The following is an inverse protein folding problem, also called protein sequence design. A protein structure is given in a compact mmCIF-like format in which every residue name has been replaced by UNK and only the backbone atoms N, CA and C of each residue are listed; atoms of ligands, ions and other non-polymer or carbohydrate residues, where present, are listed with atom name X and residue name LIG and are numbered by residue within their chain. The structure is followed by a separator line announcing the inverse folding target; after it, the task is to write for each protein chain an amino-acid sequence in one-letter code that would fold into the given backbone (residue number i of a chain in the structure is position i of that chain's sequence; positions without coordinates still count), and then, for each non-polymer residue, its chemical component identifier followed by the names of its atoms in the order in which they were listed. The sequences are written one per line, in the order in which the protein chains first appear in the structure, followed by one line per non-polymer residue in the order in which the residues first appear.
data_IF_842853395087
#
_entry.id   IF_842853395087
#
_cell.length_a   1.000
_cell.length_b   1.000
_cell.length_c   1.000
_cell.angle_alpha   90.00
_cell.angle_beta   90.00
_cell.angle_gamma   90.00
#
_symmetry.space_group_name_H-M   'P 1'
#
loop_
_entity.id
_entity.type
_entity.pdbx_description
1 polymer ?
#
# COMPACT_ATOMS: atom_id res chain seq x y z
N UNK A 1 -18.37 -4.44 9.87
CA UNK A 1 -18.11 -6.15 9.79
C UNK A 1 -16.57 -6.12 10.49
N UNK A 2 -16.66 -6.68 11.78
CA UNK A 2 -15.60 -6.71 12.66
C UNK A 2 -14.42 -5.89 13.02
N UNK A 3 -14.37 -5.29 13.81
CA UNK A 3 -13.95 -3.87 14.98
C UNK A 3 -12.89 -5.02 15.61
N UNK A 4 -11.63 -5.92 15.35
CA UNK A 4 -11.51 -6.75 15.79
C UNK A 4 -10.23 -6.20 17.04
N UNK A 5 -10.48 -6.20 17.89
CA UNK A 5 -9.58 -6.89 18.89
C UNK A 5 -10.25 -7.96 20.30
N UNK A 6 -10.12 -9.49 20.36
CA UNK A 6 -10.01 -10.29 20.95
C UNK A 6 -10.43 -9.67 22.86
N UNK A 7 -11.12 -8.65 22.78
CA UNK A 7 -11.55 -7.82 24.03
C UNK A 7 -12.07 -6.43 24.14
N UNK A 8 -11.91 -6.33 22.74
CA UNK A 8 -13.11 -5.46 22.97
C UNK A 8 -12.06 -3.90 23.34
N UNK A 9 -10.97 -3.81 23.55
CA UNK A 9 -10.34 -2.29 23.44
C UNK A 9 -9.79 -1.82 22.01
N UNK A 10 -9.83 0.06 22.36
CA UNK A 10 -9.41 0.58 20.97
C UNK A 10 -7.97 0.51 21.07
N UNK A 11 -7.81 0.48 20.04
CA UNK A 11 -6.27 0.95 19.34
C UNK A 11 -6.34 2.18 19.44
N UNK A 12 -5.73 2.77 20.10
CA UNK A 12 -4.97 4.15 19.49
C UNK A 12 -4.27 4.54 18.79
N UNK A 13 -4.26 5.50 18.39
CA UNK A 13 -4.01 5.94 16.60
C UNK A 13 -1.79 6.08 16.76
N UNK A 14 -1.53 5.51 15.84
CA UNK A 14 -0.06 5.78 15.70
C UNK A 14 0.42 7.17 15.55
N UNK A 15 1.93 7.17 15.30
CA UNK A 15 2.17 8.38 14.76
C UNK A 15 1.88 9.00 13.80
N UNK A 16 1.43 10.29 13.22
CA UNK A 16 1.03 10.64 12.12
C UNK A 16 2.31 10.54 11.22
N UNK A 17 2.55 10.13 9.93
CA UNK A 17 3.42 10.52 9.03
C UNK A 17 2.71 10.81 7.72
N UNK A 18 3.68 11.34 6.73
CA UNK A 18 3.76 11.98 5.66
C UNK A 18 3.63 11.03 4.39
N UNK A 19 5.09 10.45 4.97
CA UNK A 19 5.20 9.72 3.69
C UNK A 19 5.34 8.27 3.97
N UNK A 20 5.88 7.14 3.04
CA UNK A 20 5.94 6.35 3.04
C UNK A 20 7.56 5.96 3.85
N UNK A 21 8.48 6.61 3.18
CA UNK A 21 9.82 6.65 4.27
C UNK A 21 9.35 6.91 5.40
N UNK A 22 9.13 8.23 6.44
CA UNK A 22 8.76 8.23 7.42
C UNK A 22 8.01 6.65 7.90
N UNK A 23 7.22 6.53 7.34
CA UNK A 23 6.27 5.00 7.85
C UNK A 23 7.50 4.24 8.27
N UNK A 24 7.72 3.38 7.13
CA UNK A 24 9.32 2.30 7.16
C UNK A 24 10.58 3.12 8.62
N UNK A 25 10.83 4.05 8.45
CA UNK A 25 11.61 4.64 9.35
C UNK A 25 10.75 4.58 10.88
N UNK A 26 9.28 4.78 11.08
CA UNK A 26 9.05 4.64 12.59
C UNK A 26 9.11 3.15 12.91
N UNK A 27 8.83 2.31 11.81
CA UNK A 27 8.06 0.90 11.96
C UNK A 27 9.80 0.08 12.22
N UNK A 28 10.70 0.44 11.47
CA UNK A 28 12.28 -0.16 12.08
C UNK A 28 12.55 0.52 13.31
N UNK A 29 11.99 1.34 13.70
CA UNK A 29 12.20 2.17 15.37
C UNK A 29 11.65 1.26 16.46
N UNK A 30 10.67 0.54 16.12
CA UNK A 30 9.69 -0.42 17.14
C UNK A 30 8.82 1.08 17.22
N UNK A 31 8.44 1.48 16.55
CA UNK A 31 7.20 2.58 17.10
C UNK A 31 6.03 2.48 16.15
N UNK A 32 5.68 1.64 15.68
CA UNK A 32 4.65 1.34 15.02
C UNK A 32 4.39 0.30 13.50
N UNK A 33 3.27 -0.05 12.92
CA UNK A 33 3.60 -1.27 11.90
C UNK A 33 2.26 -0.34 11.11
N UNK A 34 2.16 -1.17 10.03
CA UNK A 34 1.78 0.18 8.56
C UNK A 34 1.41 -1.76 7.55
N UNK A 35 0.08 -1.08 6.94
CA UNK A 35 -0.19 -2.29 5.81
C UNK A 35 0.74 -1.66 4.62
N UNK A 36 1.06 -2.89 3.76
CA UNK A 36 1.52 -2.22 2.29
C UNK A 36 0.91 -3.69 1.51
N UNK A 37 0.71 -3.02 0.65
CA UNK A 37 0.41 -4.25 -0.68
C UNK A 37 1.99 -4.86 -0.55
N UNK A 38 1.70 -5.74 -1.61
CA UNK A 38 2.94 -6.78 -2.13
C UNK A 38 3.90 -6.28 -2.68
N UNK A 39 4.05 -5.48 -3.75
CA UNK A 39 5.00 -4.55 -4.36
C UNK A 39 5.69 -3.90 -4.29
N UNK A 40 4.61 -3.07 -2.92
CA UNK A 40 5.70 -1.66 -2.18
C UNK A 40 6.39 -2.53 -0.97
N UNK A 41 5.88 -3.86 -0.50
CA UNK A 41 6.72 -4.33 0.43
C UNK A 41 8.25 -5.00 -0.42
N UNK A 42 7.83 -5.39 -1.35
CA UNK A 42 9.23 -5.87 -2.35
C UNK A 42 10.31 -5.26 -2.65
N UNK A 43 9.20 -4.05 -3.42
CA UNK A 43 10.55 -3.12 -3.81
C UNK A 43 11.22 -2.22 -2.53
N UNK A 44 10.64 -2.08 -1.23
CA UNK A 44 10.96 -1.18 -0.16
C UNK A 44 11.54 -2.18 0.62
N UNK A 45 12.60 -3.06 0.45
CA UNK A 45 12.52 -4.31 1.07
C UNK A 45 14.30 -3.77 1.93
N UNK A 46 13.91 -3.85 3.12
CA UNK A 46 14.56 -3.36 4.27
C UNK A 46 15.05 -4.50 5.33
N UNK A 47 16.60 -4.81 5.94
CA UNK A 47 17.12 -5.48 6.42
C UNK A 47 16.34 -5.54 7.85
N UNK A 48 16.09 -3.98 8.52
CA UNK A 48 15.65 -3.80 9.90
C UNK A 48 13.92 -3.73 9.99
N UNK A 49 13.49 -4.63 8.95
CA UNK A 49 11.70 -4.35 8.84
C UNK A 49 11.83 -5.53 8.27
N UNK A 50 10.62 -6.94 9.16
CA UNK A 50 10.10 -8.04 8.93
C UNK A 50 8.47 -7.48 8.09
N UNK A 51 8.55 -7.69 6.88
CA UNK A 51 6.64 -8.16 6.27
C UNK A 51 6.38 -9.47 6.46
N UNK A 52 5.10 -9.09 7.20
CA UNK A 52 4.42 -10.44 7.34
C UNK A 52 3.22 -10.19 6.56
N UNK A 53 2.76 -11.57 5.72
CA UNK A 53 1.31 -11.58 5.34
C UNK A 53 0.48 -11.09 6.23
N UNK A 54 -0.76 -10.08 5.35
CA UNK A 54 -1.69 -10.52 5.93
C UNK A 54 -2.97 -11.11 5.30
N UNK A 55 -3.68 -12.08 5.80
CA UNK A 55 -4.63 -13.02 5.33
C UNK A 55 -5.99 -12.17 5.40
N UNK A 56 -7.34 -12.02 4.46
CA UNK A 56 -8.79 -11.69 4.75
C UNK A 56 -8.20 -10.37 4.30
N UNK A 57 -7.69 -9.53 3.79
CA UNK A 57 -8.04 -8.48 3.05
C UNK A 57 -7.98 -8.84 1.56
N UNK A 58 -9.06 -7.70 0.78
CA UNK A 58 -9.20 -8.18 -0.80
C UNK A 58 -7.50 -7.65 -1.52
N UNK A 59 -6.97 -7.97 -2.91
CA UNK A 59 -6.18 -7.97 -3.35
C UNK A 59 -6.23 -6.58 -3.78
N UNK A 60 -4.62 -5.60 -3.27
CA UNK A 60 -4.16 -4.51 -3.91
C UNK A 60 -4.24 -4.27 -5.76
N UNK A 61 -4.99 -3.07 -6.30
CA UNK A 61 -5.20 -3.54 -7.68
C UNK A 61 -4.43 -1.86 -7.69
N UNK A 62 -3.48 -1.86 -9.23
CA UNK A 62 -2.87 -0.71 -9.44
C UNK A 62 -4.11 -0.60 -10.71
N UNK A 63 -4.61 0.52 -11.31
CA UNK A 63 -5.06 1.06 -12.16
C UNK A 63 -4.70 2.38 -12.53
N UNK A 64 -5.03 2.51 -14.18
CA UNK A 64 -4.34 3.94 -14.87
C UNK A 64 -6.01 4.59 -14.76
N UNK A 65 -5.56 5.85 -14.41
CA UNK A 65 -7.16 6.67 -14.58
C UNK A 65 -6.80 8.12 -15.43
N UNK A 66 -7.86 8.08 -16.17
CA UNK A 66 -7.59 9.69 -16.76
C UNK A 66 -9.21 10.09 -16.73
N UNK A 67 -9.44 11.58 -16.67
CA UNK A 67 -10.93 12.63 -16.91
C UNK A 67 -11.16 11.98 -18.59
N UNK A 68 -12.44 11.50 -18.22
CA UNK A 68 -13.52 11.09 -19.58
C UNK A 68 -13.07 12.00 -21.10
N UNK A 69 -12.98 13.16 -21.04
CA UNK A 69 -12.73 14.20 -21.66
C UNK A 69 -11.24 14.51 -22.23
N UNK A 70 -9.96 13.62 -21.78
CA UNK A 70 -8.87 14.12 -21.58
C UNK A 70 -8.04 12.60 -22.27
N UNK A 71 -8.97 11.27 -22.82
CA UNK A 71 -8.71 10.70 -23.31
C UNK A 71 -8.23 10.90 -24.63
N UNK A 72 -6.74 10.34 -25.16
CA UNK A 72 -6.33 10.49 -26.50
C UNK A 72 -5.93 9.67 -26.89
N UNK A 73 -5.24 9.57 -28.23
CA UNK A 73 -4.55 8.17 -28.97
C UNK A 73 -3.33 7.80 -27.91
N UNK A 74 -2.65 9.22 -27.15
CA UNK A 74 -1.56 8.50 -26.55
C UNK A 74 -1.90 8.09 -25.44
N UNK A 75 -3.04 8.57 -24.55
CA UNK A 75 -3.55 8.00 -23.21
C UNK A 75 -3.88 6.20 -23.38
N UNK A 76 -4.73 6.02 -24.89
CA UNK A 76 -4.80 4.72 -25.24
C UNK A 76 -3.55 3.77 -25.57
N UNK A 77 -2.43 4.30 -26.33
CA UNK A 77 -1.23 3.28 -26.34
C UNK A 77 -0.47 3.57 -25.17
N UNK A 78 -0.85 4.50 -24.42
CA UNK A 78 0.22 4.11 -22.98
C UNK A 78 -0.22 2.96 -22.23
N UNK A 79 -1.65 2.81 -22.43
CA UNK A 79 -2.90 1.99 -21.12
C UNK A 79 -2.71 1.16 -22.22
N UNK A 80 -2.30 0.44 -23.47
CA UNK A 80 -1.96 -0.59 -23.52
C UNK A 80 -0.80 -1.54 -23.88
N UNK A 81 0.41 -0.42 -23.86
CA UNK A 81 1.61 -0.81 -23.35
C UNK A 81 1.71 -1.29 -21.82
N UNK A 82 1.29 -0.58 -21.12
CA UNK A 82 1.58 -0.90 -19.68
C UNK A 82 0.64 -2.55 -19.55
N UNK A 83 -0.53 -2.99 -20.01
CA UNK A 83 -1.07 -3.98 -20.04
C UNK A 83 -0.39 -4.77 -20.50
N UNK A 84 0.19 -4.69 -21.77
CA UNK A 84 1.37 -5.86 -22.06
C UNK A 84 2.59 -6.30 -21.54
N UNK A 85 2.83 -5.65 -20.09
CA UNK A 85 4.02 -5.64 -19.18
C UNK A 85 3.37 -6.19 -17.88
N UNK A 86 2.10 -6.34 -17.54
CA UNK A 86 1.39 -6.19 -16.53
C UNK A 86 0.81 -7.77 -16.09
#
# INVERSE_FOLDING_TARGET
LLEGTDGGRPIPPGPAVRTLQEGLTLAAAGRGAMLLCRPTADYHGRRDITFVPVDGLPDSALGLLWHQDRETARTRAFSAAVTDVT
#
